data_IF_149808739547
#
_entry.id   IF_149808739547
#
_cell.length_a   1.000
_cell.length_b   1.000
_cell.length_c   1.000
_cell.angle_alpha   90.00
_cell.angle_beta   90.00
_cell.angle_gamma   90.00
#
_symmetry.space_group_name_H-M   'P 1'
#
loop_
_entity.id
_entity.type
_entity.pdbx_description
1 polymer ?
#
# COMPACT_ATOMS: atom_id res chain seq x y z
N UNK A 1 6.84 19.38 -1.06
CA UNK A 1 5.48 19.69 -1.04
C UNK A 1 5.20 18.45 -1.39
N UNK A 2 4.73 17.67 -2.79
CA UNK A 2 4.47 16.21 -2.78
C UNK A 2 4.55 14.91 -1.68
N UNK A 3 6.01 15.00 -1.34
CA UNK A 3 6.01 13.97 -0.44
C UNK A 3 5.31 14.08 0.52
N UNK A 4 5.02 15.25 1.31
CA UNK A 4 4.48 15.76 2.56
C UNK A 4 3.07 15.20 1.98
N UNK A 5 2.03 15.26 1.28
CA UNK A 5 1.10 15.11 0.75
C UNK A 5 0.87 13.81 0.64
N UNK A 6 1.68 13.05 -0.13
CA UNK A 6 1.70 11.67 -0.29
C UNK A 6 1.44 10.63 1.42
N UNK A 7 2.29 11.70 2.46
CA UNK A 7 2.51 10.99 3.67
C UNK A 7 1.35 11.07 4.30
N UNK A 8 0.78 12.30 4.34
CA UNK A 8 -0.56 13.00 5.01
C UNK A 8 -1.63 11.90 3.94
N UNK A 9 -1.87 11.69 2.60
CA UNK A 9 -3.27 10.70 2.57
C UNK A 9 -2.74 9.56 2.71
N UNK A 10 -1.62 9.24 2.86
CA UNK A 10 -1.20 7.30 3.46
C UNK A 10 -1.56 6.93 4.85
N UNK A 11 -1.46 8.14 5.50
CA UNK A 11 -2.23 8.10 7.15
C UNK A 11 -3.98 8.26 6.84
N UNK A 12 -4.35 9.14 6.25
CA UNK A 12 -5.60 9.07 6.12
C UNK A 12 -6.32 8.32 5.55
N UNK A 13 -5.76 7.39 4.57
CA UNK A 13 -6.28 6.01 4.11
C UNK A 13 -6.09 4.92 4.68
N UNK A 14 -4.84 4.63 5.76
CA UNK A 14 -5.02 3.80 6.88
C UNK A 14 -6.40 4.01 7.90
N UNK A 15 -5.96 5.76 8.64
CA UNK A 15 -7.08 5.82 9.14
C UNK A 15 -8.37 5.14 8.90
N UNK A 16 -8.98 5.87 7.80
CA UNK A 16 -10.22 5.58 6.84
C UNK A 16 -11.04 4.13 6.75
N UNK A 17 -9.71 3.57 6.81
CA UNK A 17 -10.15 2.07 6.19
C UNK A 17 -9.95 1.04 7.67
N UNK A 18 -9.34 1.25 8.39
CA UNK A 18 -9.71 1.20 10.31
C UNK A 18 -10.70 1.20 10.62
N UNK A 19 -11.10 3.05 10.24
CA UNK A 19 -12.53 2.99 10.85
C UNK A 19 -13.88 2.28 9.97
N UNK A 20 -13.77 1.99 9.20
CA UNK A 20 -14.12 1.65 7.92
C UNK A 20 -14.59 -0.03 8.72
N UNK A 21 -13.24 -0.34 8.81
CA UNK A 21 -13.16 -2.00 9.54
C UNK A 21 -13.67 -2.24 10.63
N UNK A 22 -13.87 -1.53 11.63
CA UNK A 22 -14.81 -1.63 12.75
C UNK A 22 -15.61 -2.25 13.06
N UNK A 23 -16.24 -3.68 13.67
CA UNK A 23 -17.18 -4.20 13.66
C UNK A 23 -17.64 -5.33 12.57
N UNK A 24 -16.39 -4.96 11.64
CA UNK A 24 -16.70 -5.76 10.63
C UNK A 24 -16.41 -7.31 10.81
N UNK A 25 -16.69 -8.26 9.97
CA UNK A 25 -16.22 -9.85 10.33
C UNK A 25 -14.79 -9.67 9.89
N UNK A 26 -13.55 -10.23 10.40
CA UNK A 26 -12.34 -10.83 10.09
C UNK A 26 -12.44 -11.01 8.02
N UNK A 27 -13.21 -11.66 8.14
CA UNK A 27 -13.32 -11.85 6.81
C UNK A 27 -13.31 -10.77 5.93
N UNK A 28 -14.30 -9.79 6.15
CA UNK A 28 -14.53 -8.41 5.46
C UNK A 28 -13.08 -7.65 5.65
N UNK A 29 -12.75 -7.35 6.45
CA UNK A 29 -11.30 -6.40 7.06
C UNK A 29 -10.37 -7.37 6.37
N UNK A 30 -9.98 -8.29 6.04
CA UNK A 30 -9.09 -9.12 4.86
C UNK A 30 -9.11 -8.51 3.54
N UNK A 31 -10.37 -8.65 3.15
CA UNK A 31 -11.04 -8.19 1.82
C UNK A 31 -10.64 -6.60 1.86
N UNK A 32 -11.21 -5.91 2.24
CA UNK A 32 -11.09 -4.42 2.25
C UNK A 32 -9.29 -4.06 2.27
N UNK A 33 -8.76 -4.75 3.06
CA UNK A 33 -6.94 -4.48 3.42
C UNK A 33 -6.40 -5.22 2.09
N UNK A 34 -6.77 -6.20 1.82
CA UNK A 34 -5.91 -6.58 0.58
C UNK A 34 -6.17 -5.64 -0.43
N UNK A 35 -7.49 -5.35 -0.56
CA UNK A 35 -8.00 -4.18 -1.92
C UNK A 35 -6.79 -2.81 -1.82
N UNK A 36 -7.17 -2.15 -0.67
CA UNK A 36 -6.63 -1.09 -0.25
C UNK A 36 -5.04 -1.01 -0.36
N UNK A 37 -4.10 -2.19 0.16
CA UNK A 37 -2.94 -2.61 -0.30
C UNK A 37 -2.81 -2.76 -1.36
N UNK A 38 -3.38 -3.18 -2.35
CA UNK A 38 -3.04 -3.64 -3.55
C UNK A 38 -3.04 -2.14 -4.54
N UNK A 39 -4.45 -1.10 -4.40
CA UNK A 39 -4.82 -0.43 -5.03
C UNK A 39 -4.39 1.10 -4.95
N UNK A 40 -4.08 1.17 -3.60
CA UNK A 40 -4.18 2.52 -2.80
C UNK A 40 -2.60 2.48 -2.25
N UNK A 41 -1.99 1.66 -1.02
CA UNK A 41 -1.01 1.97 -0.53
C UNK A 41 0.32 1.36 -1.26
N UNK A 42 0.35 0.03 -2.57
CA UNK A 42 1.20 0.03 -3.24
C UNK A 42 1.81 0.40 -3.67
N UNK A 43 1.16 1.61 -5.21
CA UNK A 43 1.44 2.88 -5.47
C UNK A 43 2.11 3.48 -5.18
N UNK A 44 1.33 3.90 -3.89
CA UNK A 44 1.62 5.53 -3.37
C UNK A 44 2.89 5.27 -2.12
N UNK A 45 3.04 4.07 -1.16
CA UNK A 45 4.36 3.52 -0.76
C UNK A 45 5.45 3.83 -1.49
N UNK A 46 5.38 2.93 -2.95
CA UNK A 46 6.63 2.11 -3.88
C UNK A 46 7.50 3.77 -4.17
N UNK A 47 6.11 4.58 -4.44
CA UNK A 47 6.31 5.90 -5.15
C UNK A 47 7.21 6.51 -4.31
N UNK A 48 6.83 6.70 -2.98
CA UNK A 48 7.31 7.45 -1.89
C UNK A 48 8.42 7.04 -1.89
N UNK A 49 8.96 5.84 -1.14
CA UNK A 49 9.82 5.36 -0.76
C UNK A 49 11.05 5.04 -1.89
N UNK A 50 10.96 4.98 -3.28
CA UNK A 50 11.73 4.85 -4.06
C UNK A 50 12.41 6.20 -4.39
N UNK A 51 11.22 7.53 -4.75
CA UNK A 51 11.91 9.14 -4.61
C UNK A 51 12.48 9.27 -3.84
N UNK A 52 12.36 9.37 -2.54
CA UNK A 52 13.08 9.39 -1.53
C UNK A 52 14.78 8.43 -1.35
N UNK A 53 14.50 7.80 -1.75
CA UNK A 53 16.25 6.84 -2.56
C UNK A 53 16.51 7.65 -3.69
N UNK A 54 16.09 7.51 -4.96
CA UNK A 54 16.82 8.75 -5.79
C UNK A 54 17.19 9.76 -5.71
N UNK A 55 16.21 10.24 -4.51
CA UNK A 55 16.95 11.67 -4.46
C UNK A 55 18.42 11.81 -3.42
N UNK A 56 18.44 9.97 -2.48
CA UNK A 56 18.98 10.55 -1.77
C UNK A 56 20.38 9.59 -2.55
N UNK A 57 20.40 8.76 -3.68
CA UNK A 57 21.49 8.59 -4.38
C UNK A 57 21.75 9.94 -5.47
N UNK A 58 21.17 10.69 -5.87
CA UNK A 58 21.08 11.53 -6.89
C UNK A 58 21.20 11.19 -8.37
N UNK A 59 20.17 9.81 -8.03
CA UNK A 59 19.79 8.94 -9.32
C UNK A 59 18.57 8.99 -9.80
N UNK A 60 17.71 9.42 -11.01
CA UNK A 60 16.44 8.81 -10.70
C UNK A 60 15.97 7.17 -11.69
N UNK A 61 17.42 6.57 -11.96
CA UNK A 61 17.30 5.05 -12.53
C UNK A 61 17.03 4.49 -11.26
N UNK A 62 18.06 4.60 -10.36
CA UNK A 62 17.82 4.13 -8.84
C UNK A 62 16.49 4.26 -8.22
N UNK A 63 16.13 5.17 -8.65
CA UNK A 63 14.14 5.71 -7.55
C UNK A 63 13.38 4.61 -8.95
N UNK A 64 13.33 4.37 -10.20
CA UNK A 64 12.38 3.59 -10.97
C UNK A 64 12.98 2.60 -10.70
N UNK A 65 14.17 1.99 -10.54
CA UNK A 65 14.38 0.71 -10.32
C UNK A 65 13.92 0.07 -9.21
N UNK A 66 14.06 1.20 -7.89
CA UNK A 66 13.10 0.78 -6.54
C UNK A 66 12.02 0.53 -6.62
N UNK A 67 11.19 1.48 -7.68
CA UNK A 67 9.99 1.30 -7.73
C UNK A 67 9.37 0.55 -8.35
N UNK A 68 9.90 -0.21 -9.07
CA UNK A 68 9.55 -1.33 -9.59
C UNK A 68 9.75 -3.03 -9.10
N UNK A 69 10.78 -3.01 -8.11
CA UNK A 69 10.83 -3.74 -6.99
C UNK A 69 9.71 -3.86 -6.29
N UNK A 70 9.53 -2.34 -5.51
CA UNK A 70 8.79 -2.54 -4.12
C UNK A 70 6.98 -2.49 -4.62
N UNK A 71 6.71 -1.91 -6.16
CA UNK A 71 5.22 -1.90 -6.02
C UNK A 71 4.78 -3.61 -6.12
N UNK A 72 5.53 -4.77 -7.24
CA UNK A 72 5.19 -5.40 -7.30
C UNK A 72 4.96 -6.27 -6.06
N UNK A 73 5.85 -6.22 -5.37
CA UNK A 73 6.03 -7.08 -4.06
C UNK A 73 4.97 -6.36 -2.88
N UNK A 74 4.70 -5.41 -3.03
CA UNK A 74 3.14 -4.74 -2.19
C UNK A 74 2.35 -5.33 -2.28
N UNK A 75 1.84 -5.12 -3.94
CA UNK A 75 0.82 -5.60 -4.31
C UNK A 75 0.64 -7.43 -4.03
N UNK A 76 1.83 -7.82 -4.53
CA UNK A 76 1.61 -9.61 -4.06
C UNK A 76 1.08 -10.04 -2.46
N UNK A 77 1.80 -9.04 -1.69
CA UNK A 77 1.37 -8.72 -0.33
C UNK A 77 -0.31 -8.82 -0.35
N UNK A 78 -0.73 -8.00 -0.63
CA UNK A 78 -1.89 -6.96 -0.82
C UNK A 78 -2.96 -8.31 -1.48
N UNK A 79 -2.32 -9.30 -2.82
CA UNK A 79 -3.00 -9.84 -3.44
C UNK A 79 -3.16 -11.13 -2.36
N UNK A 80 -2.43 -11.82 -1.57
CA UNK A 80 -2.18 -12.70 -0.24
C UNK A 80 -3.40 -12.29 0.83
N UNK A 81 -3.27 -11.18 0.94
CA UNK A 81 -4.24 -10.42 2.59
C UNK A 81 -5.59 -10.90 1.80
N UNK A 82 -5.96 -10.11 0.10
CA UNK A 82 -7.12 -10.25 0.01
C UNK A 82 -8.05 -11.81 -0.53
N UNK A 83 -7.01 -12.76 -1.09
CA UNK A 83 -7.22 -14.21 -1.06
C UNK A 83 -7.71 -14.55 0.14
N UNK A 84 -6.60 -14.44 1.33
CA UNK A 84 -7.10 -14.81 2.54
C UNK A 84 -8.16 -14.80 3.31
N UNK A 85 -8.77 -13.23 2.65
CA UNK A 85 -10.48 -12.71 2.80
C UNK A 85 -11.31 -13.25 1.92
N UNK A 86 -11.14 -14.04 0.81
CA UNK A 86 -11.84 -14.34 -0.31
C UNK A 86 -12.33 -15.74 0.11
N UNK A 87 -10.87 -17.06 0.29
CA UNK A 87 -11.19 -17.88 1.08
C UNK A 87 -11.94 -18.41 2.13
N UNK A 88 -11.73 -17.22 3.40
CA UNK A 88 -12.08 -17.29 4.62
C UNK A 88 -13.78 -17.51 4.74
N UNK A 89 -14.23 -19.28 4.92
CA UNK A 89 -15.35 -19.89 5.51
C UNK A 89 -15.49 -19.54 7.07
N UNK A 90 -15.93 -18.37 7.23
CA UNK A 90 -16.49 -17.92 8.91
C UNK A 90 -15.37 -17.18 9.87
#
# INVERSE_FOLDING_TARGET
MAIGVVVIALVLIVSIVFIICLGKSKKTTFIIWGITLMVVIAPLFAWLVSILYGIKEGDGFAAVGLMVILFPFLFLIGLVIFLVGVFKTF
#
